data_IF_872362617657
#
_entry.id   IF_872362617657
#
_cell.length_a   1.000
_cell.length_b   1.000
_cell.length_c   1.000
_cell.angle_alpha   90.00
_cell.angle_beta   90.00
_cell.angle_gamma   90.00
#
_symmetry.space_group_name_H-M   'P 1'
#
loop_
_entity.id
_entity.type
_entity.pdbx_description
1 polymer ?
#
# COMPACT_ATOMS: atom_id res chain seq x y z
N UNK A 1 -14.04 1.94 8.57
CA UNK A 1 -13.49 0.77 7.82
C UNK A 1 -12.29 0.89 6.71
N UNK A 2 -11.74 0.42 6.45
CA UNK A 2 -10.62 0.72 5.44
C UNK A 2 -10.12 -0.24 4.34
N UNK A 3 -11.34 -1.31 4.21
CA UNK A 3 -11.33 -2.31 2.93
C UNK A 3 -10.61 -1.76 1.97
N UNK A 4 -10.73 -0.49 1.21
CA UNK A 4 -10.13 -0.07 0.36
C UNK A 4 -8.89 -0.08 0.25
N UNK A 5 -8.50 0.42 1.28
CA UNK A 5 -6.90 0.88 1.36
C UNK A 5 -6.29 -0.72 0.95
N UNK A 6 -6.55 -1.26 1.69
CA UNK A 6 -6.17 -2.87 1.76
C UNK A 6 -6.47 -3.74 0.67
N UNK A 7 -6.84 -3.21 0.03
CA UNK A 7 -7.60 -4.04 -1.52
C UNK A 7 -6.04 -3.78 -2.57
N UNK A 8 -6.40 -2.03 -1.90
CA UNK A 8 -5.13 -1.34 -3.00
C UNK A 8 -3.31 -1.89 -2.61
N UNK A 9 -3.22 -1.98 -1.24
CA UNK A 9 -1.82 -2.28 -0.98
C UNK A 9 -2.01 -4.09 -1.49
N UNK A 10 -2.76 -4.67 -1.20
CA UNK A 10 -2.99 -6.08 -1.43
C UNK A 10 -2.68 -6.26 -3.31
N UNK A 11 -2.86 -4.90 -4.32
CA UNK A 11 -3.27 -5.07 -5.84
C UNK A 11 -1.81 -4.47 -5.81
N UNK A 12 -0.96 -3.59 -4.87
CA UNK A 12 0.91 -3.09 -5.65
C UNK A 12 1.56 -4.34 -4.80
N UNK A 13 0.99 -5.27 -4.19
CA UNK A 13 1.77 -6.67 -3.34
C UNK A 13 2.01 -7.38 -4.65
N UNK A 14 0.59 -7.63 -5.33
CA UNK A 14 0.51 -8.56 -6.45
C UNK A 14 1.75 -8.16 -8.23
N UNK A 15 1.39 -6.79 -7.88
CA UNK A 15 1.97 -5.95 -9.15
C UNK A 15 3.69 -6.22 -8.68
N UNK A 16 4.13 -6.37 -7.65
CA UNK A 16 5.26 -6.74 -7.47
C UNK A 16 5.90 -8.40 -7.79
N UNK A 17 5.39 -8.92 -7.41
CA UNK A 17 4.97 -10.33 -7.19
C UNK A 17 5.10 -10.83 -8.93
N UNK A 18 4.37 -9.89 -9.51
CA UNK A 18 4.25 -10.01 -11.07
C UNK A 18 5.69 -9.57 -11.55
N UNK A 19 5.97 -8.59 -11.10
CA UNK A 19 7.40 -8.26 -11.73
C UNK A 19 8.85 -9.07 -11.61
N UNK A 20 8.41 -9.58 -10.54
CA UNK A 20 9.47 -10.85 -9.83
C UNK A 20 9.34 -12.19 -11.02
N UNK A 21 8.20 -12.50 -11.49
CA UNK A 21 7.50 -13.59 -12.42
C UNK A 21 7.87 -13.48 -13.75
N UNK A 22 7.91 -12.03 -14.21
CA UNK A 22 8.47 -11.82 -15.93
C UNK A 22 10.13 -11.47 -15.37
N UNK A 23 10.13 -11.25 -14.60
CA UNK A 23 12.23 -11.14 -14.61
C UNK A 23 12.55 -12.20 -14.41
N UNK A 24 12.02 -13.52 -13.39
CA UNK A 24 12.32 -14.91 -13.89
C UNK A 24 12.23 -15.67 -15.25
N UNK A 25 11.39 -15.43 -15.60
CA UNK A 25 10.82 -15.87 -16.78
C UNK A 25 12.08 -15.14 -18.38
N UNK A 26 12.22 -13.90 -18.19
CA UNK A 26 13.14 -13.69 -19.00
C UNK A 26 14.66 -13.91 -18.62
N UNK A 27 14.96 -14.15 -17.52
CA UNK A 27 16.42 -15.18 -17.30
C UNK A 27 16.30 -16.38 -17.51
N UNK A 28 15.21 -16.63 -17.48
CA UNK A 28 15.30 -18.46 -18.22
C UNK A 28 15.43 -18.24 -19.84
N UNK A 29 14.57 -17.19 -20.43
CA UNK A 29 15.20 -17.49 -21.26
C UNK A 29 16.12 -17.07 -22.23
N UNK A 30 16.69 -15.95 -21.38
CA UNK A 30 18.03 -15.16 -21.53
C UNK A 30 18.84 -16.38 -21.65
N UNK A 31 19.11 -17.52 -20.70
CA UNK A 31 19.92 -18.79 -20.78
C UNK A 31 19.74 -19.59 -21.70
N UNK A 32 18.24 -19.91 -22.08
CA UNK A 32 18.26 -20.52 -23.30
C UNK A 32 18.30 -20.25 -24.88
N UNK A 33 18.78 -18.39 -25.20
CA UNK A 33 18.83 -18.37 -26.23
C UNK A 33 20.07 -17.91 -26.29
N UNK A 34 21.17 -18.46 -25.06
CA UNK A 34 22.73 -17.76 -24.92
C UNK A 34 23.34 -19.68 -25.08
N UNK A 35 22.45 -20.56 -24.62
CA UNK A 35 23.03 -22.29 -25.07
C UNK A 35 22.64 -22.33 -26.12
N UNK A 36 21.74 -21.53 -27.12
CA UNK A 36 21.36 -22.12 -28.46
C UNK A 36 22.67 -21.38 -29.43
N UNK A 37 23.00 -20.34 -28.94
CA UNK A 37 23.78 -19.27 -30.12
C UNK A 37 24.82 -20.36 -29.82
N UNK A 38 25.31 -20.38 -28.55
CA UNK A 38 26.79 -20.79 -28.87
C UNK A 38 27.13 -22.56 -29.08
N UNK A 39 26.02 -22.86 -28.98
CA UNK A 39 25.52 -24.36 -29.72
C UNK A 39 25.34 -24.42 -31.36
N UNK A 40 25.01 -23.56 -31.74
CA UNK A 40 25.35 -22.78 -33.26
C UNK A 40 26.84 -22.60 -33.49
N UNK A 41 27.14 -21.52 -32.94
CA UNK A 41 28.53 -21.27 -32.84
C UNK A 41 29.15 -22.16 -32.84
N UNK A 42 29.13 -22.80 -31.91
CA UNK A 42 30.36 -24.27 -32.01
C UNK A 42 29.86 -25.38 -32.84
N UNK A 43 29.09 -25.51 -33.73
CA UNK A 43 28.26 -26.40 -34.89
C UNK A 43 28.66 -25.73 -36.15
N UNK A 44 28.72 -24.70 -36.27
CA UNK A 44 29.41 -23.97 -37.45
C UNK A 44 31.54 -24.01 -37.42
N UNK A 45 31.79 -24.06 -36.08
CA UNK A 45 33.35 -24.19 -36.27
C UNK A 45 33.76 -25.44 -36.69
N UNK A 46 32.88 -26.65 -35.78
CA UNK A 46 32.67 -27.89 -36.34
C UNK A 46 32.73 -28.58 -37.53
N UNK A 47 31.93 -27.66 -38.72
CA UNK A 47 31.35 -28.15 -39.77
C UNK A 47 32.91 -28.49 -40.46
N UNK A 48 33.20 -30.22 -41.51
CA UNK A 48 33.57 -30.30 -42.21
C UNK A 48 33.62 -29.67 -43.42
N UNK A 49 33.94 -30.72 -44.37
CA UNK A 49 34.48 -29.72 -45.96
C UNK A 49 34.86 -28.81 -46.20
N UNK A 50 35.93 -28.81 -45.70
CA UNK A 50 37.56 -28.23 -46.20
C UNK A 50 38.10 -29.26 -47.26
N UNK A 51 37.40 -30.31 -47.41
CA UNK A 51 38.05 -31.12 -48.32
C UNK A 51 37.30 -30.87 -50.00
N UNK A 52 36.42 -29.84 -49.89
CA UNK A 52 35.69 -29.37 -50.90
C UNK A 52 36.18 -28.60 -51.89
N UNK A 53 36.06 -28.48 -52.99
CA UNK A 53 36.91 -27.65 -54.08
C UNK A 53 35.47 -26.66 -54.61
N UNK A 54 36.05 -25.55 -55.47
CA UNK A 54 35.61 -24.97 -56.48
C UNK A 54 34.13 -24.81 -56.19
N UNK A 55 33.02 -24.25 -56.33
CA UNK A 55 31.56 -23.93 -56.27
C UNK A 55 31.09 -23.83 -54.72
N UNK A 56 30.91 -26.18 -54.75
CA UNK A 56 30.54 -26.28 -53.76
C UNK A 56 31.41 -26.03 -52.34
N UNK A 57 32.68 -25.84 -52.45
CA UNK A 57 33.00 -25.51 -51.07
C UNK A 57 32.79 -23.81 -50.61
N UNK A 58 32.51 -22.88 -51.64
CA UNK A 58 32.09 -21.59 -51.59
C UNK A 58 30.67 -21.46 -50.90
N UNK A 59 29.94 -22.58 -51.36
CA UNK A 59 28.39 -23.04 -50.75
C UNK A 59 28.05 -23.37 -49.55
N UNK A 60 28.96 -24.53 -49.16
CA UNK A 60 29.53 -24.69 -47.90
C UNK A 60 30.46 -23.80 -46.72
N UNK A 61 31.28 -22.76 -47.27
CA UNK A 61 31.58 -22.32 -46.66
C UNK A 61 30.47 -20.65 -46.17
N UNK A 62 29.45 -20.38 -47.35
CA UNK A 62 28.26 -19.67 -47.06
C UNK A 62 27.82 -19.76 -45.98
N UNK A 63 26.96 -21.35 -45.97
CA UNK A 63 26.23 -22.03 -44.84
C UNK A 63 26.87 -21.91 -43.60
N UNK A 64 28.28 -22.19 -43.47
CA UNK A 64 28.98 -22.40 -42.06
C UNK A 64 28.52 -20.63 -41.72
N UNK A 65 28.82 -19.69 -42.11
CA UNK A 65 28.71 -18.22 -41.99
C UNK A 65 27.40 -17.70 -41.34
N UNK A 66 26.67 -18.71 -42.51
CA UNK A 66 24.91 -18.30 -41.59
C UNK A 66 24.62 -19.03 -40.63
N UNK A 67 25.15 -20.02 -40.44
CA UNK A 67 25.01 -21.02 -38.91
C UNK A 67 26.00 -19.98 -37.71
N UNK A 68 26.83 -19.46 -38.41
CA UNK A 68 27.64 -19.10 -36.87
C UNK A 68 26.95 -17.32 -37.29
N UNK A 69 26.91 -16.22 -37.95
CA UNK A 69 25.92 -15.71 -37.85
C UNK A 69 24.57 -15.82 -37.15
N UNK A 70 23.43 -16.44 -37.32
CA UNK A 70 22.34 -16.41 -36.03
C UNK A 70 22.46 -17.24 -34.85
N UNK A 71 23.82 -18.08 -34.70
CA UNK A 71 24.41 -18.23 -33.22
C UNK A 71 24.58 -16.88 -32.49
N UNK A 72 25.22 -16.08 -33.22
CA UNK A 72 25.77 -14.72 -32.56
C UNK A 72 24.86 -13.54 -32.81
N UNK A 73 23.25 -13.80 -33.48
CA UNK A 73 22.09 -13.00 -33.12
C UNK A 73 21.31 -13.61 -31.67
N UNK A 74 21.88 -14.85 -31.81
CA UNK A 74 21.33 -15.77 -30.47
C UNK A 74 21.42 -15.32 -29.24
N UNK A 75 23.10 -15.39 -29.19
CA UNK A 75 23.62 -14.67 -28.09
C UNK A 75 23.33 -13.14 -27.12
N UNK A 76 23.33 -12.21 -28.50
CA UNK A 76 23.38 -10.62 -28.42
C UNK A 76 22.00 -10.45 -27.94
N UNK A 77 21.04 -11.40 -28.32
CA UNK A 77 19.45 -11.38 -27.95
C UNK A 77 19.51 -11.61 -26.11
N UNK A 78 20.26 -12.93 -25.80
CA UNK A 78 20.27 -13.09 -24.71
C UNK A 78 21.04 -12.28 -24.16
N UNK A 79 22.24 -11.08 -24.34
CA UNK A 79 22.54 -9.96 -23.56
C UNK A 79 21.73 -8.71 -23.77
N UNK A 80 20.76 -8.73 -24.72
CA UNK A 80 19.62 -7.62 -24.45
C UNK A 80 18.17 -8.18 -23.30
N UNK A 81 18.19 -9.58 -23.11
CA UNK A 81 16.88 -9.77 -22.59
C UNK A 81 17.75 -9.35 -20.63
N UNK A 82 19.05 -9.74 -20.47
CA UNK A 82 19.77 -9.63 -19.32
C UNK A 82 19.68 -8.12 -18.56
N UNK A 83 19.88 -7.27 -19.84
CA UNK A 83 19.44 -5.60 -19.66
C UNK A 83 18.30 -5.33 -19.50
N UNK A 84 16.92 -5.57 -19.48
CA UNK A 84 15.98 -5.93 -19.43
C UNK A 84 15.48 -6.48 -18.46
N UNK A 85 15.84 -7.57 -17.81
CA UNK A 85 16.34 -8.06 -16.44
C UNK A 85 15.87 -7.02 -15.60
N UNK A 86 17.58 -6.09 -15.36
CA UNK A 86 18.21 -5.35 -14.58
C UNK A 86 16.60 -4.02 -14.96
N UNK A 87 16.34 -3.72 -16.03
CA UNK A 87 15.30 -2.95 -15.73
C UNK A 87 14.61 -2.99 -15.17
N UNK A 88 13.76 -4.42 -15.21
CA UNK A 88 12.36 -4.66 -14.08
C UNK A 88 12.83 -5.06 -13.06
N UNK A 89 14.17 -5.45 -12.10
CA UNK A 89 14.37 -4.97 -10.96
C UNK A 89 14.44 -4.41 -10.21
N UNK A 90 14.89 -3.02 -11.14
CA UNK A 90 15.27 -1.54 -10.94
C UNK A 90 13.91 -0.70 -10.73
N UNK A 91 13.01 -1.57 -11.72
CA UNK A 91 11.37 -1.15 -11.90
C UNK A 91 10.66 -1.79 -10.02
N UNK A 92 10.74 -2.72 -9.94
CA UNK A 92 10.50 -3.65 -8.57
C UNK A 92 10.81 -2.84 -7.51
N UNK A 93 11.64 -2.43 -7.48
CA UNK A 93 12.59 -1.87 -6.17
C UNK A 93 12.10 -0.31 -6.06
N UNK A 94 11.66 0.48 -6.80
CA UNK A 94 11.12 1.45 -7.08
C UNK A 94 9.62 1.64 -6.56
N UNK A 95 8.73 0.48 -7.26
CA UNK A 95 7.55 -0.15 -6.60
C UNK A 95 7.61 -0.10 -5.37
N UNK A 96 8.51 -0.81 -4.80
CA UNK A 96 8.24 -1.30 -3.46
C UNK A 96 8.93 -0.02 -2.81
N UNK A 97 9.33 0.82 -2.90
CA UNK A 97 9.79 2.11 -2.31
C UNK A 97 8.75 3.15 -1.81
N UNK A 98 7.94 3.25 -3.34
CA UNK A 98 6.90 4.39 -3.17
C UNK A 98 5.64 3.54 -2.04
N UNK A 99 5.66 1.80 -2.43
CA UNK A 99 4.66 1.29 -1.71
C UNK A 99 4.23 1.48 -0.25
N UNK A 100 5.61 1.51 0.46
CA UNK A 100 6.41 1.57 1.95
C UNK A 100 6.17 2.87 2.37
N UNK A 101 6.51 3.74 1.28
CA UNK A 101 6.16 5.30 1.55
C UNK A 101 4.92 5.75 2.07
N UNK A 102 4.06 5.13 0.56
CA UNK A 102 2.25 5.48 0.87
C UNK A 102 2.24 4.92 2.20
N UNK A 103 2.44 3.31 2.66
CA UNK A 103 1.84 2.77 4.00
C UNK A 103 2.38 3.27 5.27
N UNK A 104 3.11 4.08 5.33
CA UNK A 104 3.85 4.43 6.25
C UNK A 104 3.29 5.82 6.91
N UNK A 105 2.75 6.56 5.39
CA UNK A 105 1.80 7.51 6.31
C UNK A 105 0.69 7.51 6.25
N UNK A 106 -0.43 6.31 5.80
CA UNK A 106 -1.50 5.70 6.09
C UNK A 106 -1.47 5.35 7.45
N UNK A 107 -0.17 4.05 7.48
CA UNK A 107 -0.35 3.24 9.25
C UNK A 107 -0.74 5.08 10.35
N UNK A 108 0.05 5.95 9.89
CA UNK A 108 0.11 6.84 10.98
C UNK A 108 -1.47 7.61 11.04
N UNK A 109 -1.70 8.02 9.65
CA UNK A 109 -3.22 8.49 9.78
C UNK A 109 -3.98 8.12 10.21
N UNK A 110 -3.98 6.51 10.06
CA UNK A 110 -5.18 5.58 10.32
C UNK A 110 -5.08 5.83 11.73
N UNK A 111 -4.15 5.45 12.37
CA UNK A 111 -3.74 5.49 14.08
C UNK A 111 -4.10 6.69 14.65
N UNK A 112 -3.20 7.93 14.24
CA UNK A 112 -4.96 9.29 14.39
C UNK A 112 -5.77 9.16 14.66
N UNK A 113 -6.43 8.93 13.18
CA UNK A 113 -8.29 8.66 13.47
C UNK A 113 -8.57 7.78 14.29
N UNK A 114 -8.07 6.25 14.28
CA UNK A 114 -8.68 5.68 15.53
C UNK A 114 -8.36 5.98 16.89
N UNK A 115 -7.25 6.58 17.12
CA UNK A 115 -7.27 7.56 18.39
C UNK A 115 -8.04 8.76 18.63
N UNK A 116 -7.74 9.73 17.94
CA UNK A 116 -9.22 10.35 17.75
C UNK A 116 -11.00 10.17 17.89
N UNK A 117 -11.28 9.10 16.76
CA UNK A 117 -12.28 8.54 16.97
C UNK A 117 -12.63 7.78 19.06
N UNK A 118 -11.60 6.91 19.29
CA UNK A 118 -11.84 6.35 20.31
C UNK A 118 -12.08 7.64 21.57
N UNK A 119 -11.03 8.82 21.37
CA UNK A 119 -11.55 10.18 22.55
C UNK A 119 -12.78 10.30 22.44
N UNK A 120 -13.12 10.98 20.95
CA UNK A 120 -14.66 11.51 21.28
C UNK A 120 -15.26 10.72 21.46
N UNK A 121 -15.49 9.19 21.29
CA UNK A 121 -16.63 8.17 21.95
C UNK A 121 -16.25 8.64 23.62
N UNK A 122 -15.32 8.56 23.70
CA UNK A 122 -15.12 8.37 25.15
C UNK A 122 -15.86 9.95 25.78
N UNK A 123 -15.31 11.12 25.13
CA UNK A 123 -16.30 12.13 25.65
C UNK A 123 -17.88 12.42 25.63
N UNK A 124 -18.14 11.66 24.35
CA UNK A 124 -19.65 11.64 24.17
C UNK A 124 -19.89 10.82 25.60
N UNK A 125 -19.88 9.71 25.50
CA UNK A 125 -20.62 9.10 26.70
C UNK A 125 -20.04 9.58 28.19
N UNK A 126 -18.94 10.49 28.29
CA UNK A 126 -18.79 11.50 29.15
C UNK A 126 -20.13 12.67 29.25
N UNK A 127 -20.15 13.08 28.08
CA UNK A 127 -21.12 14.03 27.85
C UNK A 127 -22.77 13.73 27.99
N UNK A 128 -23.00 12.50 27.65
CA UNK A 128 -24.35 12.07 27.65
C UNK A 128 -24.83 11.52 29.69
N UNK A 129 -23.74 11.26 30.22
CA UNK A 129 -23.77 10.73 31.04
C UNK A 129 -23.75 12.21 32.08
N UNK A 130 -23.01 13.28 31.43
CA UNK A 130 -23.80 14.32 32.53
C UNK A 130 -25.20 15.04 31.98
N UNK A 131 -25.58 15.37 30.99
CA UNK A 131 -26.59 15.40 30.62
C UNK A 131 -27.87 14.69 31.27
N UNK A 132 -27.89 13.41 31.48
CA UNK A 132 -28.87 12.83 32.05
C UNK A 132 -28.07 13.08 34.12
N UNK A 133 -27.23 13.30 34.48
CA UNK A 133 -27.45 13.87 35.49
C UNK A 133 -28.11 15.10 36.07
N UNK A 134 -28.01 16.00 34.59
CA UNK A 134 -28.26 17.11 34.61
C UNK A 134 -30.01 17.40 34.94
N UNK A 135 -30.81 16.47 34.06
CA UNK A 135 -31.72 16.41 33.55
C UNK A 135 -32.41 15.44 34.99
N UNK A 136 -32.35 14.19 35.47
CA UNK A 136 -32.17 13.71 36.84
C UNK A 136 -32.51 14.78 38.14
N UNK A 137 -31.53 15.74 38.06
CA UNK A 137 -31.19 17.22 38.84
C UNK A 137 -32.34 17.79 39.03
N UNK A 138 -33.06 17.96 37.82
CA UNK A 138 -34.30 18.47 37.90
C UNK A 138 -35.57 18.66 37.51
N UNK A 139 -35.53 17.08 37.24
CA UNK A 139 -36.75 16.10 37.52
C UNK A 139 -36.90 15.89 39.20
N UNK A 140 -36.23 16.12 40.19
CA UNK A 140 -35.71 15.33 40.92
C UNK A 140 -36.11 16.49 42.11
N UNK A 141 -36.04 18.04 41.76
CA UNK A 141 -36.72 19.11 42.18
C UNK A 141 -38.52 19.54 41.76
N UNK A 142 -38.13 18.98 40.73
CA UNK A 142 -40.09 18.94 40.54
C UNK A 142 -40.91 18.41 41.12
N UNK A 143 -40.21 16.85 40.98
CA UNK A 143 -41.43 15.89 41.59
C UNK A 143 -41.49 15.87 43.19
N UNK A 144 -41.16 16.38 44.00
CA UNK A 144 -41.03 17.30 45.31
C UNK A 144 -42.87 17.66 45.22
N UNK A 145 -43.71 17.27 45.75
CA UNK A 145 -44.85 17.94 46.23
C UNK A 145 -44.99 18.87 47.49
N UNK A 146 -43.97 18.76 48.19
CA UNK A 146 -43.81 19.30 49.36
C UNK A 146 -42.54 20.54 49.00
N UNK A 147 -42.39 22.05 50.08
CA UNK A 147 -41.11 22.53 49.69
C UNK A 147 -40.07 21.93 50.15
N UNK A 148 -38.89 21.91 49.07
CA UNK A 148 -37.99 21.29 50.03
C UNK A 148 -37.36 22.36 51.00
N UNK A 149 -37.07 21.32 52.00
CA UNK A 149 -36.32 21.99 53.28
C UNK A 149 -35.15 22.66 53.27
N UNK A 150 -34.64 22.63 51.99
CA UNK A 150 -33.44 23.76 51.70
C UNK A 150 -33.32 23.96 49.95
N UNK A 151 -34.19 24.87 49.57
CA UNK A 151 -34.16 25.53 48.02
C UNK A 151 -32.45 25.75 47.71
N UNK A 152 -31.88 26.55 48.74
CA UNK A 152 -30.90 27.05 48.21
C UNK A 152 -29.59 25.57 47.90
N UNK A 153 -29.84 24.91 48.32
CA UNK A 153 -29.25 23.46 47.99
C UNK A 153 -29.32 22.75 46.56
N UNK A 154 -30.47 23.02 46.51
CA UNK A 154 -31.19 22.18 45.39
C UNK A 154 -30.96 22.90 43.94
N UNK A 155 -31.04 24.59 44.11
CA UNK A 155 -30.53 25.21 42.97
C UNK A 155 -29.21 25.60 42.46
N UNK A 156 -28.17 25.11 43.36
CA UNK A 156 -26.80 25.08 43.53
C UNK A 156 -26.38 23.51 42.97
N UNK A 157 -27.33 22.63 43.53
CA UNK A 157 -27.11 21.69 42.55
C UNK A 157 -27.07 21.37 41.19
N UNK A 158 -28.73 21.63 40.58
CA UNK A 158 -28.81 22.28 39.18
C UNK A 158 -27.82 22.81 38.67
N UNK A 159 -27.23 24.07 39.25
CA UNK A 159 -26.97 25.15 38.67
C UNK A 159 -25.42 23.82 38.66
N UNK A 160 -24.80 23.31 39.25
CA UNK A 160 -23.35 22.91 39.05
C UNK A 160 -23.43 21.57 38.38
N UNK A 161 -24.54 20.95 38.08
CA UNK A 161 -24.41 19.94 37.21
C UNK A 161 -25.03 20.29 35.95
N UNK A 162 -25.74 21.24 35.52
CA UNK A 162 -25.54 22.10 34.15
C UNK A 162 -23.80 22.61 33.58
N UNK A 163 -23.80 22.82 34.75
CA UNK A 163 -22.22 23.63 34.00
C UNK A 163 -21.06 22.23 34.06
N UNK A 164 -21.30 21.05 34.71
CA UNK A 164 -20.64 20.05 34.43
C UNK A 164 -21.06 19.30 32.84
N UNK A 165 -22.75 19.65 32.42
CA UNK A 165 -22.10 18.93 31.01
C UNK A 165 -21.91 19.91 30.35
N UNK A 166 -21.90 21.46 30.27
CA UNK A 166 -21.55 22.49 29.35
C UNK A 166 -20.25 22.02 29.46
N UNK A 167 -19.45 22.58 30.32
CA UNK A 167 -17.69 21.74 29.81
C UNK A 167 -17.93 20.29 29.68
N UNK A 168 -18.37 19.31 29.46
CA UNK A 168 -18.05 18.03 29.19
C UNK A 168 -18.98 17.97 27.34
N UNK A 169 -19.51 18.93 27.48
CA UNK A 169 -20.01 19.25 25.70
C UNK A 169 -19.24 19.86 25.08
N UNK A 170 -17.86 21.23 25.62
CA UNK A 170 -17.16 21.64 24.70
C UNK A 170 -15.80 20.86 24.53
N UNK A 171 -15.42 19.82 25.60
CA UNK A 171 -14.54 19.00 24.96
C UNK A 171 -15.14 18.03 24.29
N UNK A 172 -16.45 17.48 24.14
CA UNK A 172 -16.80 17.02 22.82
C UNK A 172 -17.21 17.33 21.60
N UNK A 173 -17.11 18.72 21.71
CA UNK A 173 -17.31 19.36 20.49
C UNK A 173 -15.73 19.73 19.79
N UNK A 174 -14.80 19.97 20.90
CA UNK A 174 -13.42 19.87 20.22
C UNK A 174 -12.59 18.90 19.95
N UNK A 175 -13.01 17.83 20.64
CA UNK A 175 -12.46 16.12 20.28
C UNK A 175 -13.54 15.73 18.87
N UNK A 176 -14.45 16.35 18.58
CA UNK A 176 -15.45 16.36 17.11
C UNK A 176 -14.79 16.83 16.17
N UNK A 177 -14.31 17.81 16.33
CA UNK A 177 -13.53 19.01 15.45
C UNK A 177 -12.32 18.35 15.01
N UNK A 178 -11.21 17.82 15.89
CA UNK A 178 -10.22 17.38 15.72
C UNK A 178 -10.70 15.65 14.84
N UNK A 179 -11.16 14.93 15.05
CA UNK A 179 -11.45 13.77 14.43
C UNK A 179 -11.89 13.80 13.13
N UNK A 180 -12.63 15.11 12.55
CA UNK A 180 -12.90 15.79 11.34
C UNK A 180 -12.04 16.40 10.97
N UNK A 181 -11.00 16.82 11.21
CA UNK A 181 -9.70 17.57 10.85
C UNK A 181 -9.35 16.07 10.16
N UNK A 182 -9.03 15.35 10.96
CA UNK A 182 -8.07 13.95 10.77
C UNK A 182 -8.85 12.96 9.68
N UNK A 183 -10.11 13.02 9.85
CA UNK A 183 -11.04 12.30 8.62
C UNK A 183 -10.81 13.04 7.55
N UNK A 184 -10.67 14.32 6.96
CA UNK A 184 -10.12 15.21 5.86
C UNK A 184 -8.52 14.83 5.47
N UNK A 185 -7.91 14.69 6.04
CA UNK A 185 -6.49 14.57 5.86
C UNK A 185 -6.41 13.19 5.85
N UNK A 186 -7.54 11.94 6.18
CA UNK A 186 -7.20 10.43 5.99
C UNK A 186 -8.05 10.58 4.53
N UNK A 187 -8.74 11.29 4.07
CA UNK A 187 -9.75 11.51 2.81
C UNK A 187 -8.52 11.95 1.43
N UNK A 188 -7.86 12.74 2.08
CA UNK A 188 -7.02 13.48 1.23
C UNK A 188 -5.94 12.77 0.87
N UNK A 189 -5.36 11.76 1.46
CA UNK A 189 -3.94 11.40 1.14
C UNK A 189 -4.42 10.15 0.45
#
# INVERSE_FOLDING_TARGET
CHAGYDAVIQRLGDGKQMCKDVEELFKMRALAEEKYGKELVTIARKAGGQTEISTLRASLEKLKTQIENIGNFHIQLSETLKEEVKKIETFRERQKEQRKKFESIMDKLQKKKVSCFKKTMESKKIYEARCKEAEEAEHGAEKTNAPPKNPEKVRHRIKHSRLAASEAEKVYLSNTDQLETVRRDWEET
#
